data_IF_298548967450
#
_entry.id   IF_298548967450
#
_cell.length_a   1.000
_cell.length_b   1.000
_cell.length_c   1.000
_cell.angle_alpha   90.00
_cell.angle_beta   90.00
_cell.angle_gamma   90.00
#
_symmetry.space_group_name_H-M   'P 1'
#
loop_
_entity.id
_entity.type
_entity.pdbx_description
1 polymer ?
#
# COMPACT_ATOMS: atom_id res chain seq x y z
N UNK A 1 5.22 6.98 -10.33
CA UNK A 1 6.45 6.01 -8.97
C UNK A 1 7.12 6.69 -8.27
N UNK A 2 6.94 6.35 -7.13
CA UNK A 2 8.30 7.45 -6.41
C UNK A 2 9.58 7.03 -6.99
N UNK A 3 10.05 7.98 -7.06
CA UNK A 3 12.10 7.82 -7.52
C UNK A 3 13.00 6.59 -6.75
N UNK A 4 12.29 6.59 -5.41
CA UNK A 4 13.10 5.60 -4.50
C UNK A 4 12.53 4.13 -5.21
N UNK A 5 11.17 4.07 -5.11
CA UNK A 5 10.64 2.72 -5.29
C UNK A 5 11.59 2.19 -6.52
N UNK A 6 12.01 3.81 -7.86
CA UNK A 6 11.96 3.44 -9.32
C UNK A 6 13.40 2.31 -8.92
N UNK A 7 14.15 3.20 -8.10
CA UNK A 7 15.72 3.32 -7.53
C UNK A 7 15.87 1.38 -7.40
N UNK A 8 15.03 0.67 -6.00
CA UNK A 8 14.76 -0.24 -5.72
C UNK A 8 14.49 -1.23 -6.67
N UNK A 9 13.32 -1.00 -7.44
CA UNK A 9 13.02 -1.56 -8.55
C UNK A 9 13.88 -1.98 -9.27
N UNK A 10 14.69 -1.09 -10.04
CA UNK A 10 16.39 -1.14 -10.76
C UNK A 10 17.31 -2.03 -10.37
N UNK A 11 17.45 -1.84 -8.79
CA UNK A 11 18.30 -2.49 -8.38
C UNK A 11 18.51 -4.42 -8.23
N UNK A 12 17.22 -4.67 -7.67
CA UNK A 12 16.09 -5.84 -7.98
C UNK A 12 16.30 -6.22 -9.19
N UNK A 13 15.73 -5.59 -9.88
CA UNK A 13 16.03 -6.43 -11.78
C UNK A 13 17.36 -7.08 -12.24
N UNK A 14 18.46 -5.57 -11.95
CA UNK A 14 19.80 -7.07 -12.14
C UNK A 14 19.94 -7.43 -11.45
N UNK A 15 19.37 -7.62 -9.94
CA UNK A 15 19.72 -9.04 -9.22
C UNK A 15 19.07 -10.19 -9.95
N UNK A 16 17.82 -10.04 -10.48
CA UNK A 16 17.09 -10.88 -11.15
C UNK A 16 17.09 -11.64 -12.03
N UNK A 17 17.98 -10.32 -13.08
CA UNK A 17 18.65 -10.77 -14.22
C UNK A 17 19.66 -12.23 -13.86
N UNK A 18 20.42 -11.70 -12.93
CA UNK A 18 21.71 -12.93 -12.64
C UNK A 18 21.17 -14.08 -11.71
N UNK A 19 20.48 -13.85 -11.23
CA UNK A 19 19.47 -15.22 -10.51
C UNK A 19 19.74 -16.07 -11.19
N UNK A 20 20.06 -16.81 -11.18
CA UNK A 20 20.56 -18.19 -11.60
C UNK A 20 19.40 -19.59 -11.52
N UNK A 21 18.89 -19.17 -10.07
CA UNK A 21 17.98 -19.84 -9.42
C UNK A 21 16.48 -19.98 -10.11
N UNK A 22 16.27 -18.79 -10.83
CA UNK A 22 15.07 -18.04 -11.76
C UNK A 22 14.91 -19.50 -12.91
N UNK A 23 13.44 -20.21 -12.24
CA UNK A 23 12.91 -21.22 -13.38
C UNK A 23 11.83 -20.45 -13.87
N UNK A 24 11.32 -18.93 -13.57
CA UNK A 24 10.04 -18.33 -14.35
C UNK A 24 10.33 -16.81 -14.99
N UNK A 25 9.44 -16.63 -16.00
CA UNK A 25 9.99 -15.62 -16.49
C UNK A 25 9.48 -14.20 -15.64
N UNK A 26 8.37 -14.50 -14.47
CA UNK A 26 7.89 -13.58 -13.69
C UNK A 26 8.98 -12.71 -12.98
N UNK A 27 8.59 -11.46 -13.05
CA UNK A 27 9.41 -10.54 -12.41
C UNK A 27 9.98 -10.56 -10.87
N UNK A 28 8.66 -10.91 -9.72
CA UNK A 28 8.91 -11.19 -9.24
C UNK A 28 8.48 -12.92 -8.43
N UNK A 29 9.71 -13.44 -7.77
CA UNK A 29 10.06 -14.85 -7.48
C UNK A 29 10.14 -15.42 -6.45
N UNK A 30 10.05 -16.60 -5.75
CA UNK A 30 10.04 -17.32 -4.84
C UNK A 30 11.46 -18.04 -4.36
N UNK A 31 11.58 -18.09 -3.09
CA UNK A 31 13.27 -18.66 -2.96
C UNK A 31 13.28 -20.20 -3.72
N UNK A 32 11.99 -20.40 -4.34
CA UNK A 32 12.37 -22.10 -5.32
C UNK A 32 12.52 -21.41 -6.72
N UNK A 33 12.30 -20.13 -6.98
CA UNK A 33 13.10 -19.71 -8.11
C UNK A 33 11.70 -19.37 -9.03
N UNK A 34 10.38 -19.92 -8.95
CA UNK A 34 8.86 -19.68 -9.22
C UNK A 34 8.05 -18.28 -9.11
N UNK A 35 7.69 -18.00 -9.62
CA UNK A 35 6.55 -16.90 -9.41
C UNK A 35 5.53 -16.48 -8.46
N UNK A 36 5.82 -15.76 -7.59
CA UNK A 36 5.05 -15.78 -6.48
C UNK A 36 3.62 -15.65 -6.30
N UNK A 37 3.22 -16.44 -5.53
CA UNK A 37 1.88 -16.56 -5.29
C UNK A 37 1.26 -15.44 -4.56
N UNK A 38 0.19 -15.30 -4.80
CA UNK A 38 -1.06 -14.28 -3.91
C UNK A 38 -0.66 -14.61 -2.52
N UNK A 39 -0.80 -15.58 -1.84
CA UNK A 39 -0.57 -16.12 -0.69
C UNK A 39 1.66 -16.07 -0.08
N UNK A 40 2.48 -16.21 -1.14
CA UNK A 40 3.80 -16.16 -0.99
C UNK A 40 3.56 -14.22 -0.49
N UNK A 41 3.26 -13.70 -1.42
CA UNK A 41 3.03 -12.07 -1.35
C UNK A 41 2.78 -11.98 0.04
N UNK A 42 1.67 -12.45 0.74
CA UNK A 42 0.70 -12.05 2.37
C UNK A 42 2.11 -12.11 3.30
N UNK A 43 2.79 -13.45 3.16
CA UNK A 43 3.35 -14.18 4.05
C UNK A 43 4.51 -13.16 4.31
N UNK A 44 5.32 -12.70 3.09
CA UNK A 44 6.06 -11.41 3.00
C UNK A 44 5.94 -10.51 3.72
N UNK A 45 4.81 -10.01 3.37
CA UNK A 45 4.07 -8.55 4.12
C UNK A 45 3.58 -8.83 5.59
N UNK A 46 3.42 -10.34 6.01
CA UNK A 46 3.14 -10.36 7.49
C UNK A 46 4.10 -10.47 8.18
N UNK A 47 5.26 -11.28 7.79
CA UNK A 47 6.54 -11.27 8.50
C UNK A 47 7.36 -9.59 8.42
N UNK A 48 7.39 -8.80 7.44
CA UNK A 48 8.11 -7.27 7.44
C UNK A 48 6.90 -6.20 8.47
N UNK A 49 5.66 -6.36 8.63
CA UNK A 49 5.09 -5.88 9.00
C UNK A 49 5.38 -6.41 10.93
N UNK A 50 5.16 -7.61 10.99
CA UNK A 50 5.51 -7.79 12.54
C UNK A 50 7.06 -7.41 13.11
N UNK A 51 7.97 -6.90 12.17
CA UNK A 51 9.09 -6.38 12.44
C UNK A 51 8.98 -5.25 12.76
N UNK A 52 7.96 -4.04 12.64
CA UNK A 52 7.92 -2.98 13.17
C UNK A 52 6.20 -2.96 13.52
N UNK A 53 6.08 -4.56 14.88
CA UNK A 53 4.85 -4.15 16.06
C UNK A 53 3.56 -4.41 15.33
N UNK A 54 3.02 -4.44 13.59
CA UNK A 54 2.42 -4.89 13.14
C UNK A 54 1.75 -6.26 12.73
N UNK A 55 0.83 -6.85 14.04
CA UNK A 55 0.04 -8.37 13.71
C UNK A 55 -1.02 -8.34 13.82
N UNK A 56 -1.90 -7.37 13.12
CA UNK A 56 -2.73 -7.30 13.17
C UNK A 56 -2.81 -7.88 11.81
N UNK A 57 -4.02 -9.30 11.58
CA UNK A 57 -3.45 -9.28 10.16
C UNK A 57 -4.50 -8.93 9.13
N UNK A 58 -5.60 -7.52 9.23
CA UNK A 58 -6.29 -7.24 8.29
C UNK A 58 -5.03 -5.70 8.14
N UNK A 59 -4.52 -5.17 8.32
CA UNK A 59 -3.26 -4.12 8.18
C UNK A 59 -2.37 -5.05 7.67
N UNK A 60 -2.19 -6.08 7.58
CA UNK A 60 -0.78 -6.44 7.02
C UNK A 60 -0.93 -7.22 5.86
N UNK A 61 -1.82 -7.09 4.99
CA UNK A 61 -2.58 -7.34 3.86
C UNK A 61 -2.02 -6.25 2.35
N UNK A 62 -2.27 -7.01 1.13
CA UNK A 62 -1.35 -5.69 -0.08
C UNK A 62 -3.24 -4.84 0.16
N UNK A 63 -3.86 -5.24 -0.04
CA UNK A 63 -5.18 -4.00 -0.36
C UNK A 63 -5.23 -3.23 0.99
N UNK A 64 -4.84 -3.44 2.35
CA UNK A 64 -4.65 -2.46 3.28
C UNK A 64 -3.36 -1.40 2.96
N UNK A 65 -2.36 -1.80 2.42
CA UNK A 65 -1.39 -1.08 2.10
C UNK A 65 -1.87 0.04 1.15
N UNK A 66 -2.55 -0.91 0.06
CA UNK A 66 -2.58 0.13 -1.62
C UNK A 66 -3.86 1.40 -0.73
N UNK A 67 -4.58 0.94 0.03
CA UNK A 67 -6.04 1.86 0.63
C UNK A 67 -5.17 2.88 1.45
N UNK A 68 -4.40 2.43 2.00
CA UNK A 68 -3.20 3.44 3.33
C UNK A 68 -2.87 4.61 2.11
N UNK A 69 -2.07 4.08 1.04
CA UNK A 69 -1.37 4.91 0.43
C UNK A 69 -2.70 6.00 -0.40
N UNK A 70 -3.84 5.23 -1.00
CA UNK A 70 -4.65 6.03 -1.20
C UNK A 70 -5.62 7.18 -0.25
N UNK A 71 -5.71 6.43 0.77
CA UNK A 71 -5.60 7.50 2.34
C UNK A 71 -4.82 8.90 2.28
N UNK A 72 -3.55 8.63 2.27
CA UNK A 72 -2.26 9.29 1.75
C UNK A 72 -2.72 10.18 0.82
N UNK A 73 -2.49 9.94 -0.05
CA UNK A 73 -3.27 10.97 -1.36
C UNK A 73 -3.83 11.86 -1.03
N UNK A 74 -5.13 11.97 -0.46
CA UNK A 74 -6.10 12.03 -0.48
C UNK A 74 -5.86 13.06 0.94
N UNK A 75 -5.22 12.84 1.55
CA UNK A 75 -4.70 13.56 2.78
C UNK A 75 -3.53 14.68 2.37
N UNK A 76 -3.05 14.76 2.05
CA UNK A 76 -1.81 15.62 1.23
C UNK A 76 -2.57 16.23 0.32
N UNK A 77 -3.61 16.53 -0.02
CA UNK A 77 -4.80 17.15 -0.70
C UNK A 77 -4.57 16.99 -2.55
N UNK A 78 -4.73 15.85 -2.53
CA UNK A 78 -4.35 15.62 -4.06
C UNK A 78 -5.79 15.18 -4.36
N UNK A 79 -6.22 15.46 -6.00
CA UNK A 79 -7.49 15.36 -6.39
C UNK A 79 -7.68 13.99 -6.29
N UNK A 80 -9.20 13.75 -6.21
CA UNK A 80 -9.49 12.02 -6.36
C UNK A 80 -9.25 11.67 -7.34
N UNK A 81 -10.04 12.00 -8.35
CA UNK A 81 -9.79 11.54 -9.72
C UNK A 81 -7.92 11.40 -10.31
N UNK A 82 -7.37 12.30 -9.85
CA UNK A 82 -5.75 11.51 -9.77
C UNK A 82 -5.36 10.49 -8.96
N UNK A 83 -6.06 10.52 -7.53
CA UNK A 83 -5.46 9.35 -6.67
C UNK A 83 -6.30 8.08 -7.26
N UNK A 84 -7.56 8.46 -8.09
CA UNK A 84 -8.18 6.65 -9.02
C UNK A 84 -6.96 6.72 -9.92
N UNK A 85 -6.86 7.59 -10.59
CA UNK A 85 -5.79 7.30 -11.72
C UNK A 85 -4.37 6.89 -11.51
N UNK A 86 -3.72 7.47 -9.72
CA UNK A 86 -2.67 6.41 -10.01
C UNK A 86 -2.75 5.37 -9.06
N UNK A 87 -4.30 5.07 -8.64
CA UNK A 87 -4.15 3.33 -7.86
C UNK A 87 -4.39 2.50 -9.16
N UNK A 88 -4.49 3.16 -10.44
CA UNK A 88 -5.32 2.18 -11.89
C UNK A 88 -6.38 1.62 -11.99
N UNK A 89 -7.79 2.70 -10.97
CA UNK A 89 -8.64 2.38 -10.85
C UNK A 89 -9.51 2.68 -12.05
N UNK A 90 -10.05 1.75 -13.15
CA UNK A 90 -11.18 2.10 -14.41
C UNK A 90 -12.14 2.82 -13.97
N UNK A 91 -12.61 2.59 -12.78
CA UNK A 91 -13.80 3.58 -12.24
C UNK A 91 -13.85 4.79 -10.92
N UNK A 92 -14.27 5.91 -11.09
CA UNK A 92 -13.72 6.25 -9.87
C UNK A 92 -14.19 6.12 -8.57
N UNK A 93 -15.40 5.41 -8.78
CA UNK A 93 -15.97 5.08 -7.36
C UNK A 93 -15.50 4.46 -6.29
N UNK A 94 -14.53 3.15 -6.07
CA UNK A 94 -13.51 2.36 -5.69
C UNK A 94 -12.83 3.61 -4.99
N UNK A 95 -12.40 4.76 -5.07
CA UNK A 95 -11.36 5.74 -4.89
C UNK A 95 -12.14 6.43 -3.80
N UNK A 96 -13.08 6.86 -4.57
CA UNK A 96 -14.81 7.75 -3.65
C UNK A 96 -14.96 6.63 -2.48
N UNK A 97 -14.96 5.79 -2.31
CA UNK A 97 -15.42 5.03 -0.84
C UNK A 97 -13.95 5.23 0.05
N UNK A 98 -12.82 4.83 -0.37
CA UNK A 98 -11.84 5.28 0.48
C UNK A 98 -12.45 6.78 0.68
N UNK A 99 -12.31 7.80 -0.52
CA UNK A 99 -12.56 9.42 0.64
C UNK A 99 -13.52 9.54 1.37
N UNK A 100 -14.71 8.66 1.06
CA UNK A 100 -15.71 8.85 2.32
C UNK A 100 -15.02 8.11 3.41
N UNK A 101 -14.57 6.98 3.36
CA UNK A 101 -14.29 6.23 4.51
C UNK A 101 -13.46 7.18 5.58
N UNK A 102 -12.21 7.78 4.62
CA UNK A 102 -11.24 8.44 5.25
C UNK A 102 -11.58 9.99 5.67
N UNK A 103 -12.93 10.68 5.29
CA UNK A 103 -13.52 11.77 5.56
C UNK A 103 -14.64 11.53 6.62
N UNK A 104 -15.14 10.45 7.35
CA UNK A 104 -15.92 9.77 7.94
C UNK A 104 -14.86 9.51 9.53
N UNK A 105 -13.78 8.72 9.13
CA UNK A 105 -13.16 9.03 10.20
C UNK A 105 -12.29 10.15 10.69
N UNK A 106 -11.98 10.92 9.93
CA UNK A 106 -11.70 12.38 9.73
C UNK A 106 -11.94 13.35 10.88
N UNK A 107 -13.56 13.19 10.45
CA UNK A 107 -14.51 13.84 11.33
C UNK A 107 -14.27 13.30 12.64
N UNK A 108 -14.54 11.93 13.05
CA UNK A 108 -14.89 11.36 14.13
C UNK A 108 -13.19 11.69 14.79
N UNK A 109 -12.50 11.78 14.56
CA UNK A 109 -10.67 12.09 15.08
C UNK A 109 -11.04 13.45 15.60
N UNK A 110 -11.25 14.62 14.81
CA UNK A 110 -11.81 15.65 15.11
C UNK A 110 -12.29 16.18 16.02
N UNK A 111 -13.85 15.57 16.05
CA UNK A 111 -14.85 15.38 17.17
C UNK A 111 -13.82 14.89 18.32
N UNK A 112 -13.32 14.03 18.49
CA UNK A 112 -12.74 13.70 19.68
C UNK A 112 -12.17 14.01 20.45
N UNK A 113 -11.18 14.81 19.76
CA UNK A 113 -9.87 16.05 19.85
C UNK A 113 -10.52 17.07 20.36
N UNK A 114 -12.00 17.69 20.04
CA UNK A 114 -12.38 19.01 20.07
C UNK A 114 -12.79 19.08 21.06
N UNK A 115 -11.96 20.09 22.16
CA UNK A 115 -12.00 20.82 23.35
C UNK A 115 -13.23 21.67 23.24
N UNK A 116 -14.52 21.69 23.57
CA UNK A 116 -15.38 22.67 23.94
C UNK A 116 -15.29 24.16 24.84
N UNK A 117 -13.92 24.25 25.83
CA UNK A 117 -13.89 24.67 26.34
C UNK A 117 -12.60 25.72 25.57
N UNK A 118 -12.27 25.47 24.22
CA UNK A 118 -11.40 26.47 23.78
C UNK A 118 -10.15 26.09 23.89
N UNK A 119 -9.64 25.19 24.83
CA UNK A 119 -8.42 24.64 25.36
C UNK A 119 -7.78 23.59 24.65
N UNK A 120 -7.18 23.31 23.76
CA UNK A 120 -6.37 22.13 22.80
C UNK A 120 -5.17 21.92 23.47
#
# INVERSE_FOLDING_TARGET
>A
MPVQVENELFTYMQERVENEKAKDDALFISRLGTRMTAQGVEKVLKKYCATVGIYDPDKARPHALRRTFACNLIADGIDIKMVAELMGHKNIEVTHKYYTQYAIEKRKEVMQNFDITGNR
#
